data_IF_662676307945
#
_entry.id   IF_662676307945
#
_cell.length_a   1.000
_cell.length_b   1.000
_cell.length_c   1.000
_cell.angle_alpha   90.00
_cell.angle_beta   90.00
_cell.angle_gamma   90.00
#
_symmetry.space_group_name_H-M   'P 1'
#
loop_
_entity.id
_entity.type
_entity.pdbx_description
1 polymer ?
#
# COMPACT_ATOMS: atom_id res chain seq x y z
N UNK A 1 4.22 -30.77 23.36
CA UNK A 1 3.71 -29.63 22.60
C UNK A 1 4.60 -28.68 22.35
N UNK A 2 5.18 -28.40 21.51
CA UNK A 2 6.04 -27.33 21.14
C UNK A 2 5.76 -25.61 21.76
N UNK A 3 5.91 -25.50 23.05
CA UNK A 3 5.54 -24.11 23.52
C UNK A 3 6.22 -22.75 21.66
N UNK A 4 4.27 -22.33 21.39
CA UNK A 4 4.84 -21.45 20.13
C UNK A 4 5.48 -20.25 20.57
N UNK A 5 6.43 -19.91 20.54
CA UNK A 5 6.99 -18.31 20.83
C UNK A 5 7.36 -17.51 20.06
N UNK A 6 6.71 -17.88 19.04
CA UNK A 6 7.03 -16.35 18.14
C UNK A 6 5.59 -16.41 16.99
N UNK A 7 5.09 -15.15 16.70
CA UNK A 7 4.23 -15.34 16.35
C UNK A 7 4.11 -14.34 15.06
N UNK A 8 3.30 -14.21 13.78
CA UNK A 8 3.85 -13.26 12.72
C UNK A 8 2.10 -12.52 12.69
N UNK A 9 2.57 -11.06 12.56
CA UNK A 9 1.16 -10.47 12.42
C UNK A 9 1.17 -9.63 11.34
N UNK A 10 0.66 -9.88 10.35
CA UNK A 10 0.46 -8.75 9.36
C UNK A 10 -0.97 -7.78 9.38
N UNK A 11 -0.55 -6.37 8.95
CA UNK A 11 -1.19 -5.31 8.88
C UNK A 11 -1.39 -4.59 8.14
N UNK A 12 -2.45 -3.98 7.29
CA UNK A 12 -2.61 -3.49 6.07
C UNK A 12 -3.81 -2.54 6.46
N UNK A 13 -3.91 -1.44 5.56
CA UNK A 13 -4.58 -0.28 5.89
C UNK A 13 -5.92 -0.60 6.28
N UNK A 14 -6.91 -1.74 5.92
CA UNK A 14 -8.07 -1.49 6.38
C UNK A 14 -9.20 -1.20 5.22
N UNK A 15 -10.27 -1.36 5.63
CA UNK A 15 -11.50 -1.18 4.63
C UNK A 15 -12.93 -0.99 5.55
N UNK A 16 -13.86 -0.42 5.20
CA UNK A 16 -14.70 -0.35 5.82
C UNK A 16 -15.62 -1.55 6.13
N UNK A 17 -16.62 -1.70 6.69
CA UNK A 17 -17.44 -3.28 7.19
C UNK A 17 -17.88 -3.42 6.47
N UNK A 18 -18.85 -1.98 5.63
CA UNK A 18 -19.77 -2.97 4.20
C UNK A 18 -19.72 -1.62 3.07
N UNK A 19 -20.22 -1.67 2.46
CA UNK A 19 -20.31 -0.73 1.35
C UNK A 19 -21.31 0.07 1.81
N UNK A 20 -22.46 0.13 3.42
CA UNK A 20 -23.27 1.26 3.53
C UNK A 20 -22.19 2.20 3.55
N UNK A 21 -23.39 3.75 3.09
CA UNK A 21 -22.86 4.81 3.84
C UNK A 21 -22.20 5.11 5.08
N UNK A 22 -22.96 4.51 6.03
CA UNK A 22 -22.63 4.50 7.36
C UNK A 22 -21.45 3.82 7.62
N UNK A 23 -21.20 2.63 7.48
CA UNK A 23 -19.90 2.10 7.35
C UNK A 23 -18.72 2.63 7.29
N UNK A 24 -18.76 3.29 5.24
CA UNK A 24 -18.06 4.47 4.93
C UNK A 24 -17.63 5.60 5.42
N UNK A 25 -18.87 6.20 6.14
CA UNK A 25 -18.35 6.81 7.12
C UNK A 25 -17.26 7.49 8.61
N UNK A 26 -17.88 5.81 9.08
CA UNK A 26 -16.96 5.46 10.14
C UNK A 26 -15.76 5.33 9.93
N UNK A 27 -15.36 4.79 8.96
CA UNK A 27 -13.96 4.28 8.33
C UNK A 27 -13.54 5.58 7.73
N UNK A 28 -14.12 6.35 6.78
CA UNK A 28 -13.29 7.52 6.61
C UNK A 28 -12.78 8.69 7.57
N UNK A 29 -14.07 8.72 8.61
CA UNK A 29 -13.57 9.24 9.74
C UNK A 29 -12.60 9.07 10.51
N UNK A 30 -12.44 7.85 10.68
CA UNK A 30 -11.20 6.82 11.53
C UNK A 30 -9.87 7.48 10.57
N UNK A 31 -9.76 6.94 9.02
CA UNK A 31 -8.49 7.25 8.37
C UNK A 31 -8.34 8.57 8.15
N UNK A 32 -9.15 9.86 8.03
CA UNK A 32 -8.47 10.81 7.63
C UNK A 32 -9.04 11.78 8.74
N UNK A 33 -9.24 11.57 9.96
CA UNK A 33 -8.66 12.25 11.00
C UNK A 33 -7.03 11.58 11.78
N UNK A 34 -6.78 10.79 11.05
CA UNK A 34 -5.26 10.60 11.36
C UNK A 34 -4.55 11.47 10.78
N UNK A 35 -3.49 11.77 11.79
CA UNK A 35 -2.67 13.12 11.45
C UNK A 35 -1.53 12.67 10.58
N UNK A 36 -1.10 11.86 10.32
CA UNK A 36 -0.06 11.36 9.31
C UNK A 36 -0.85 10.92 7.83
N UNK A 37 -2.38 11.31 7.91
CA UNK A 37 -3.33 11.18 6.44
C UNK A 37 -3.44 12.60 6.20
N UNK A 38 -3.79 13.30 7.16
CA UNK A 38 -4.17 15.08 6.86
C UNK A 38 -3.81 15.56 7.82
N UNK A 39 -2.52 16.01 7.69
CA UNK A 39 -1.19 16.63 8.96
C UNK A 39 -2.04 18.08 9.02
N UNK A 40 -3.43 18.62 8.89
CA UNK A 40 -3.80 19.85 9.79
C UNK A 40 -3.98 19.88 11.46
N UNK A 41 -4.21 21.01 12.10
CA UNK A 41 -4.28 20.61 13.58
C UNK A 41 -5.69 19.92 14.10
N UNK A 42 -5.83 19.23 15.02
CA UNK A 42 -6.98 18.67 14.91
C UNK A 42 -8.25 18.95 15.30
N UNK A 43 -8.16 20.12 15.68
CA UNK A 43 -9.25 21.28 15.33
C UNK A 43 -9.87 21.59 14.00
N UNK A 44 -9.20 21.96 13.33
CA UNK A 44 -9.19 22.27 12.01
C UNK A 44 -9.52 20.81 11.40
N UNK A 45 -9.09 19.96 11.76
CA UNK A 45 -8.89 18.44 10.99
C UNK A 45 -10.37 18.52 10.89
N UNK A 46 -10.80 18.19 12.36
CA UNK A 46 -12.00 18.07 12.39
C UNK A 46 -13.44 18.42 11.98
N UNK A 47 -13.21 19.60 11.98
CA UNK A 47 -13.76 20.72 10.60
C UNK A 47 -14.17 20.04 9.33
N UNK A 48 -12.72 20.46 8.77
CA UNK A 48 -12.89 19.75 7.72
C UNK A 48 -13.34 18.73 7.19
N UNK A 49 -12.93 17.47 7.96
CA UNK A 49 -12.77 15.96 7.97
C UNK A 49 -14.86 15.76 7.86
N UNK A 50 -15.04 16.13 9.26
CA UNK A 50 -16.08 15.70 9.40
C UNK A 50 -17.41 16.57 9.08
N UNK A 51 -17.29 17.53 9.05
CA UNK A 51 -17.82 19.22 8.54
C UNK A 51 -18.02 18.92 6.96
N UNK A 52 -17.12 18.54 6.13
CA UNK A 52 -16.95 18.73 4.72
C UNK A 52 -16.78 17.33 3.78
N UNK A 53 -15.06 17.19 4.24
CA UNK A 53 -14.67 15.58 3.41
C UNK A 53 -15.82 14.49 3.62
N UNK A 54 -16.07 14.22 4.60
CA UNK A 54 -16.56 13.34 5.03
C UNK A 54 -18.32 12.86 4.94
N UNK A 55 -19.27 13.85 4.66
CA UNK A 55 -20.36 14.25 3.88
C UNK A 55 -20.40 14.24 2.98
N UNK A 56 -19.13 14.85 2.25
CA UNK A 56 -19.87 14.37 0.52
C UNK A 56 -19.03 13.18 0.07
N UNK A 57 -18.15 12.78 0.63
CA UNK A 57 -16.94 11.94 -0.08
C UNK A 57 -17.72 10.18 -0.07
N UNK A 58 -18.39 10.16 1.46
CA UNK A 58 -18.62 8.67 1.97
C UNK A 58 -20.07 8.32 0.53
N UNK A 59 -20.47 8.73 -0.01
CA UNK A 59 -21.85 8.43 -0.85
C UNK A 59 -20.73 7.80 -1.96
N UNK A 60 -19.91 8.61 -2.61
CA UNK A 60 -19.41 8.37 -3.55
C UNK A 60 -18.71 7.29 -3.53
N UNK A 61 -17.47 6.91 -2.09
CA UNK A 61 -16.76 5.91 -2.10
C UNK A 61 -17.45 4.56 -1.86
N UNK A 62 -19.04 4.73 -1.07
CA UNK A 62 -19.67 3.93 -1.06
C UNK A 62 -19.67 2.82 -2.16
N UNK A 63 -20.15 3.75 -3.41
CA UNK A 63 -20.71 3.04 -4.89
C UNK A 63 -18.81 2.99 -5.47
N UNK A 64 -17.95 3.15 -5.07
CA UNK A 64 -17.09 2.64 -5.32
C UNK A 64 -16.50 1.65 -4.86
N UNK A 65 -16.99 1.45 -3.53
CA UNK A 65 -16.85 -0.21 -2.84
C UNK A 65 -17.68 -1.09 -3.65
N UNK A 66 -18.55 -0.65 -3.81
CA UNK A 66 -19.63 -1.76 -4.25
C UNK A 66 -19.26 -1.83 -5.46
N UNK A 67 -18.74 -1.29 -6.35
CA UNK A 67 -18.07 -1.96 -7.70
C UNK A 67 -17.21 -3.07 -7.94
N UNK A 68 -16.62 -3.24 -6.13
CA UNK A 68 -15.75 -4.09 -6.13
C UNK A 68 -15.55 -5.17 -5.52
N UNK A 69 -17.24 -5.06 -4.62
CA UNK A 69 -17.20 -5.77 -3.52
C UNK A 69 -17.35 -7.11 -3.49
N UNK A 70 -16.87 -8.30 -3.12
CA UNK A 70 -17.35 -9.51 -3.20
C UNK A 70 -18.28 -10.30 -2.46
N UNK A 71 -18.25 -11.48 -2.31
CA UNK A 71 -19.39 -11.81 -1.67
C UNK A 71 -18.80 -12.24 -0.53
N UNK A 72 -17.30 -12.56 0.02
CA UNK A 72 -17.17 -12.68 0.96
C UNK A 72 -16.29 -11.52 1.50
N UNK A 73 -16.79 -10.52 0.98
CA UNK A 73 -16.03 -8.41 1.75
C UNK A 73 -15.68 -8.12 0.86
N UNK A 74 -14.76 -7.16 1.31
CA UNK A 74 -13.49 -6.06 0.18
C UNK A 74 -12.65 -6.45 0.28
N UNK A 75 -12.01 -6.57 -1.49
CA UNK A 75 -11.27 -7.27 -2.08
C UNK A 75 -9.89 -7.72 -0.92
N UNK A 76 -9.03 -6.26 -0.49
CA UNK A 76 -8.13 -5.96 0.29
C UNK A 76 -8.77 -6.81 1.39
N UNK A 77 -9.37 -7.08 2.49
CA UNK A 77 -9.78 -7.69 4.05
C UNK A 77 -9.77 -9.31 3.07
N UNK A 78 -10.57 -9.84 2.15
CA UNK A 78 -10.24 -10.70 1.51
C UNK A 78 -8.77 -11.98 1.17
N UNK A 79 -8.59 -10.81 0.57
CA UNK A 79 -6.87 -11.06 -0.15
C UNK A 79 -5.88 -11.45 1.07
N UNK A 80 -6.19 -10.31 2.05
CA UNK A 80 -5.00 -10.42 3.45
C UNK A 80 -5.42 -11.70 4.28
N UNK A 81 -6.13 -12.08 4.39
CA UNK A 81 -6.85 -13.44 4.98
C UNK A 81 -6.58 -14.10 4.09
N UNK A 82 -6.47 -14.52 2.70
CA UNK A 82 -5.94 -15.56 1.95
C UNK A 82 -4.95 -15.66 2.40
N UNK A 83 -3.88 -14.67 2.27
CA UNK A 83 -2.05 -14.28 2.72
C UNK A 83 -1.92 -14.98 3.66
N UNK A 84 -2.79 -14.59 4.72
CA UNK A 84 -2.56 -15.52 6.51
C UNK A 84 -2.89 -16.96 5.81
N UNK A 85 -3.95 -17.10 5.17
CA UNK A 85 -3.75 -18.95 4.76
C UNK A 85 -3.42 -19.31 4.37
N UNK A 86 -2.69 -18.91 2.98
CA UNK A 86 -1.40 -19.21 2.33
C UNK A 86 0.38 -19.09 3.04
N UNK A 87 0.56 -18.18 3.59
CA UNK A 87 1.49 -18.11 4.86
C UNK A 87 1.36 -19.63 6.15
N UNK A 88 -0.13 -19.75 6.46
CA UNK A 88 -0.11 -20.74 7.49
C UNK A 88 0.23 -21.98 7.15
N UNK A 89 0.38 -22.16 5.40
CA UNK A 89 0.89 -23.90 5.17
C UNK A 89 1.98 -23.90 5.16
N UNK A 90 2.96 -22.17 4.99
CA UNK A 90 4.66 -23.06 4.54
C UNK A 90 4.89 -22.09 5.80
N UNK A 91 4.52 -22.48 7.29
CA UNK A 91 4.94 -22.25 8.37
C UNK A 91 3.95 -22.09 9.50
N UNK A 92 5.05 -22.86 10.88
CA UNK A 92 4.36 -23.43 11.71
C UNK A 92 4.18 -22.38 12.87
N UNK A 93 4.28 -20.99 12.19
CA UNK A 93 4.63 -20.17 12.95
C UNK A 93 2.51 -19.36 12.87
N UNK A 94 2.15 -19.38 14.36
CA UNK A 94 0.87 -18.55 13.91
C UNK A 94 0.72 -17.41 13.00
N UNK A 95 -0.34 -16.74 12.33
CA UNK A 95 -0.17 -15.86 12.12
C UNK A 95 -2.06 -15.20 12.14
N UNK A 96 -1.44 -14.07 12.41
CA UNK A 96 -2.88 -13.33 12.52
C UNK A 96 -2.51 -12.19 11.52
N UNK A 97 -3.98 -11.20 11.43
CA UNK A 97 -4.23 -10.10 10.50
C UNK A 97 -4.39 -8.94 11.39
N UNK A 98 -3.95 -7.33 10.84
CA UNK A 98 -4.56 -6.13 11.45
C UNK A 98 -4.69 -5.77 10.64
N UNK A 99 -5.76 -4.54 10.65
CA UNK A 99 -6.05 -2.84 9.83
C UNK A 99 -5.94 -2.00 10.72
N UNK A 100 -4.93 -1.19 10.15
CA UNK A 100 -4.62 0.31 10.73
C UNK A 100 -5.91 1.25 10.60
N UNK A 101 -6.67 0.65 10.13
CA UNK A 101 -8.50 1.13 10.18
C UNK A 101 -9.42 0.34 10.01
N UNK A 102 -10.12 0.51 10.83
CA UNK A 102 -11.21 -0.79 11.05
C UNK A 102 -11.24 -1.84 11.61
N UNK A 103 -11.47 -2.82 11.24
CA UNK A 103 -11.66 -4.11 11.28
C UNK A 103 -10.79 -5.30 10.72
N UNK A 104 -10.00 -6.48 11.52
CA UNK A 104 -10.17 -6.14 12.62
C UNK A 104 -8.41 -5.47 13.40
N UNK A 105 -8.81 -4.93 14.23
CA UNK A 105 -8.07 -4.02 14.91
C UNK A 105 -6.78 -4.57 15.18
N UNK A 106 -5.18 -3.67 15.98
CA UNK A 106 -4.20 -4.21 16.26
C UNK A 106 -4.51 -4.54 17.66
N UNK A 107 -5.60 -4.12 18.76
CA UNK A 107 -5.62 -4.84 19.74
C UNK A 107 -6.58 -6.50 19.69
N UNK A 108 -7.52 -6.49 18.62
CA UNK A 108 -8.15 -8.08 18.82
C UNK A 108 -7.15 -8.84 18.07
N UNK A 109 -6.52 -8.34 17.43
CA UNK A 109 -4.80 -9.35 17.00
C UNK A 109 -4.28 -9.81 17.95
N UNK A 110 -3.69 -8.56 18.68
CA UNK A 110 -2.60 -9.15 19.98
C UNK A 110 -3.70 -10.13 21.04
N UNK A 111 -4.69 -9.38 21.82
CA UNK A 111 -5.51 -10.02 22.21
C UNK A 111 -5.50 -11.86 21.99
N UNK A 112 -6.14 -12.28 20.85
CA UNK A 112 -5.86 -13.62 20.37
C UNK A 112 -4.97 -14.43 19.98
N UNK A 113 -3.84 -13.65 19.79
CA UNK A 113 -2.33 -14.33 19.86
C UNK A 113 -2.05 -14.29 21.32
N UNK A 114 -2.28 -13.47 22.27
CA UNK A 114 -2.03 -13.71 23.66
C UNK A 114 -3.00 -14.80 24.22
N UNK A 115 -3.84 -15.23 24.15
CA UNK A 115 -4.85 -15.66 24.37
C UNK A 115 -4.86 -17.50 24.07
N UNK A 116 -4.45 -17.58 22.55
CA UNK A 116 -4.14 -18.80 22.03
C UNK A 116 -3.13 -19.46 22.35
N UNK A 117 -1.86 -18.41 22.09
CA UNK A 117 -0.71 -18.63 22.71
C UNK A 117 0.11 -17.94 23.96
N UNK A 118 0.02 -18.71 24.78
CA UNK A 118 0.75 -18.22 26.44
C UNK A 118 1.44 -17.75 27.12
N UNK A 119 2.80 -18.79 25.97
CA UNK A 119 3.91 -18.50 26.07
C UNK A 119 4.52 -17.69 24.69
N UNK A 120 3.81 -17.31 24.54
CA UNK A 120 4.70 -16.18 23.58
C UNK A 120 5.33 -15.31 23.94
N UNK A 121 6.69 -14.94 23.42
CA UNK A 121 7.68 -14.05 23.69
C UNK A 121 7.55 -13.00 22.48
N UNK A 122 7.50 -13.38 21.65
CA UNK A 122 7.84 -12.46 20.09
C UNK A 122 6.93 -12.39 19.62
N UNK A 123 6.27 -11.04 18.76
CA UNK A 123 5.43 -11.09 17.70
C UNK A 123 5.79 -9.99 16.75
N UNK A 124 6.04 -10.58 15.23
CA UNK A 124 7.08 -9.94 14.27
C UNK A 124 6.05 -9.45 13.30
N UNK A 125 5.82 -8.27 13.20
CA UNK A 125 4.71 -7.09 13.14
C UNK A 125 5.28 -6.52 11.28
N UNK A 126 4.64 -7.28 10.57
CA UNK A 126 4.94 -7.00 9.25
C UNK A 126 3.49 -6.12 8.34
N UNK A 127 4.19 -4.75 8.33
CA UNK A 127 3.41 -3.61 7.69
C UNK A 127 3.18 -4.31 6.49
N UNK A 128 2.16 -4.21 5.49
CA UNK A 128 2.40 -4.71 4.02
C UNK A 128 2.72 -3.77 2.94
N UNK A 129 3.15 -2.61 3.69
CA UNK A 129 3.83 -1.27 3.45
C UNK A 129 5.13 -1.84 2.59
N UNK A 130 5.55 -2.11 1.15
CA UNK A 130 6.94 -2.31 0.94
C UNK A 130 7.94 -0.87 0.98
N UNK A 131 6.97 0.12 0.54
CA UNK A 131 7.85 1.38 0.86
C UNK A 131 7.19 2.41 1.54
N UNK A 132 8.48 3.05 2.48
CA UNK A 132 7.76 4.58 3.38
C UNK A 132 7.14 5.21 3.33
N UNK A 133 5.81 5.58 3.68
CA UNK A 133 5.49 6.79 3.73
C UNK A 133 4.86 7.11 5.19
N UNK A 134 4.55 8.54 5.72
CA UNK A 134 4.17 8.58 6.90
C UNK A 134 2.58 8.36 6.73
N UNK A 135 1.74 8.50 6.49
CA UNK A 135 0.05 8.21 6.08
C UNK A 135 0.16 6.63 5.81
N UNK A 136 1.17 5.52 5.90
CA UNK A 136 0.93 4.35 5.48
C UNK A 136 1.76 3.38 6.83
N UNK A 137 2.91 3.33 5.95
CA UNK A 137 4.12 2.58 6.82
C UNK A 137 4.13 2.88 8.38
N UNK A 138 4.50 4.41 8.26
CA UNK A 138 4.72 4.99 10.01
C UNK A 138 3.01 4.77 10.78
N UNK A 139 1.93 4.94 9.92
CA UNK A 139 1.06 4.98 11.09
C UNK A 139 0.44 3.92 11.25
N UNK A 140 1.21 2.96 10.66
CA UNK A 140 0.61 1.15 10.80
C UNK A 140 1.57 0.96 11.83
N UNK A 141 3.30 1.20 11.86
CA UNK A 141 4.01 0.67 12.95
C UNK A 141 4.13 1.41 13.92
N UNK A 142 3.55 3.03 13.65
CA UNK A 142 3.63 3.60 15.22
C UNK A 142 2.13 3.44 16.17
N UNK A 143 1.07 2.91 15.33
CA UNK A 143 0.21 2.74 16.04
C UNK A 143 -0.49 1.40 16.58
N UNK A 144 0.68 0.29 15.95
CA UNK A 144 0.35 -0.70 16.70
C UNK A 144 1.44 -1.00 17.67
N UNK A 145 2.44 -0.02 17.82
CA UNK A 145 3.60 0.00 19.56
C UNK A 145 2.50 0.92 20.38
N UNK A 146 1.54 1.81 19.93
CA UNK A 146 0.69 2.36 20.76
C UNK A 146 0.01 1.33 21.31
N UNK A 147 -0.95 0.76 20.71
CA UNK A 147 -1.58 -0.54 21.55
C UNK A 147 -0.96 -1.38 21.94
N UNK A 148 0.31 -1.71 21.34
CA UNK A 148 1.47 -2.73 22.18
C UNK A 148 1.31 -1.98 23.86
N UNK A 149 1.76 -1.51 23.75
CA UNK A 149 2.58 -0.23 24.65
C UNK A 149 1.38 -0.52 25.93
N UNK A 150 -0.04 0.35 25.28
CA UNK A 150 -1.18 0.58 26.32
C UNK A 150 -2.14 -0.12 27.10
N UNK A 151 -2.16 -1.72 26.16
CA UNK A 151 -2.22 -3.05 26.54
C UNK A 151 -1.71 -3.50 27.65
N UNK A 152 -0.25 -3.50 27.68
CA UNK A 152 0.85 -3.58 28.22
C UNK A 152 1.45 -5.34 28.28
N UNK A 153 1.10 -5.50 26.86
CA UNK A 153 1.54 -6.78 26.11
C UNK A 153 2.84 -7.20 26.99
N UNK A 154 3.54 -8.24 27.40
CA UNK A 154 4.98 -8.47 27.23
C UNK A 154 5.82 -9.50 26.45
N UNK A 155 5.12 -9.59 25.40
CA UNK A 155 5.91 -10.50 24.26
C UNK A 155 6.70 -9.19 23.64
N UNK A 156 7.37 -8.88 23.13
CA UNK A 156 8.78 -8.17 22.13
C UNK A 156 7.39 -8.03 20.99
N UNK A 157 7.41 -6.66 20.03
CA UNK A 157 7.35 -6.53 19.05
C UNK A 157 8.08 -5.70 18.31
N UNK A 158 8.20 -7.22 17.33
CA UNK A 158 9.49 -6.67 16.45
C UNK A 158 8.74 -6.22 15.31
N UNK A 159 8.88 -5.13 14.33
CA UNK A 159 8.29 -4.57 13.29
C UNK A 159 9.57 -4.75 11.50
N UNK A 160 9.20 -5.26 10.79
CA UNK A 160 9.40 -5.26 9.51
C UNK A 160 9.70 -3.67 8.87
N UNK A 161 11.21 -3.28 8.97
CA UNK A 161 11.18 -2.17 8.01
C UNK A 161 10.79 -2.43 6.75
N UNK A 162 10.68 -1.34 6.31
CA UNK A 162 10.12 -0.73 4.50
C UNK A 162 10.94 -1.81 3.76
N UNK A 163 10.67 -2.68 2.78
CA UNK A 163 11.25 -3.42 2.03
C UNK A 163 11.46 -3.52 0.41
N UNK A 164 11.37 -2.14 0.00
CA UNK A 164 11.21 -1.83 -1.21
C UNK A 164 12.23 -2.29 -2.23
N UNK A 165 13.26 -2.48 -1.37
CA UNK A 165 14.53 -2.90 -2.13
C UNK A 165 15.18 -4.11 -1.82
N UNK A 166 14.56 -5.35 -1.46
CA UNK A 166 14.71 -6.61 -0.89
C UNK A 166 14.55 -7.47 -2.47
N UNK A 167 15.71 -8.13 -2.66
CA UNK A 167 15.63 -8.86 -3.59
C UNK A 167 14.44 -9.90 -3.46
N UNK A 168 14.27 -10.30 -2.36
CA UNK A 168 12.71 -11.50 -2.58
C UNK A 168 11.80 -10.66 -2.93
N UNK A 169 11.44 -9.16 -2.33
CA UNK A 169 10.12 -8.53 -2.86
C UNK A 169 10.16 -8.02 -4.52
N UNK A 170 11.31 -7.90 -4.80
CA UNK A 170 11.22 -7.45 -6.13
C UNK A 170 11.37 -8.44 -6.98
N UNK A 171 11.71 -9.92 -7.04
CA UNK A 171 11.94 -10.82 -7.36
C UNK A 171 10.45 -11.70 -7.86
N UNK A 172 9.70 -11.47 -6.52
CA UNK A 172 8.13 -11.74 -6.31
C UNK A 172 7.39 -10.88 -7.41
N UNK A 173 7.88 -9.51 -7.11
CA UNK A 173 7.02 -8.62 -7.79
C UNK A 173 6.97 -8.36 -9.94
N UNK A 174 8.33 -8.73 -9.93
CA UNK A 174 9.19 -9.10 -11.02
C UNK A 174 7.78 -10.53 -11.78
N UNK A 175 8.41 -11.09 -11.43
CA UNK A 175 7.80 -13.01 -11.30
C UNK A 175 6.32 -12.62 -11.49
N UNK A 176 5.89 -11.72 -11.02
CA UNK A 176 4.16 -11.77 -10.56
C UNK A 176 3.70 -11.00 -11.93
N UNK A 177 4.34 -10.00 -12.33
CA UNK A 177 4.05 -9.29 -13.58
C UNK A 177 4.54 -9.83 -15.11
N UNK A 178 5.60 -11.02 -14.89
CA UNK A 178 6.08 -11.18 -16.41
C UNK A 178 4.99 -12.04 -17.14
N UNK A 179 3.96 -12.49 -16.50
CA UNK A 179 2.71 -13.26 -17.55
C UNK A 179 2.29 -12.49 -18.28
N UNK A 180 1.95 -10.97 -17.85
CA UNK A 180 1.32 -9.94 -18.45
C UNK A 180 2.28 -9.53 -19.10
N UNK A 181 3.55 -9.32 -19.53
CA UNK A 181 4.19 -9.03 -20.45
C UNK A 181 4.59 -9.48 -21.73
N UNK A 182 4.03 -10.63 -21.95
CA UNK A 182 4.53 -11.59 -23.02
C UNK A 182 3.13 -11.31 -24.19
N UNK A 183 2.45 -10.34 -23.90
CA UNK A 183 1.61 -10.21 -24.83
C UNK A 183 2.61 -8.66 -25.72
N UNK A 184 2.36 -8.02 -26.71
CA UNK A 184 2.29 -6.89 -27.06
C UNK A 184 1.83 -5.51 -26.51
N UNK A 185 3.40 -4.70 -26.48
CA UNK A 185 2.39 -3.70 -25.14
C UNK A 185 3.53 -2.26 -25.71
N UNK A 186 3.53 -1.11 -25.74
CA UNK A 186 3.92 0.04 -25.91
C UNK A 186 4.78 0.58 -24.62
N UNK A 187 3.80 0.54 -23.82
CA UNK A 187 4.36 0.98 -22.25
C UNK A 187 4.01 0.31 -21.22
N UNK A 188 5.02 -0.07 -19.82
CA UNK A 188 4.27 -0.51 -18.94
C UNK A 188 4.48 0.99 -17.79
N UNK A 189 3.38 0.82 -16.88
CA UNK A 189 2.95 1.68 -16.13
C UNK A 189 3.43 1.32 -14.72
N UNK A 190 4.45 1.90 -14.10
CA UNK A 190 4.20 2.04 -12.91
C UNK A 190 3.47 2.67 -11.77
N UNK A 191 2.29 2.99 -11.91
CA UNK A 191 1.24 3.69 -10.43
C UNK A 191 1.53 3.49 -9.37
N UNK A 192 1.48 4.79 -8.75
CA UNK A 192 2.04 4.87 -6.75
C UNK A 192 1.22 5.15 -6.59
N UNK A 193 0.85 5.48 -5.14
CA UNK A 193 -0.43 6.11 -4.53
C UNK A 193 0.29 7.47 -4.21
N UNK A 194 0.08 9.06 -4.67
CA UNK A 194 0.37 9.94 -4.60
C UNK A 194 0.55 10.34 -3.21
N UNK A 195 1.50 11.14 -2.87
CA UNK A 195 1.75 12.07 -1.11
C UNK A 195 1.89 13.50 -2.03
N UNK A 196 1.21 14.28 -0.61
CA UNK A 196 1.69 15.47 -0.72
C UNK A 196 3.07 15.59 -0.48
N UNK A 197 3.78 16.68 -1.11
CA UNK A 197 5.20 16.95 -1.23
C UNK A 197 5.59 17.20 0.07
N UNK A 198 4.88 18.01 0.93
CA UNK A 198 4.90 18.47 2.24
C UNK A 198 4.85 17.15 3.27
N UNK A 199 4.48 16.46 2.83
CA UNK A 199 4.88 15.00 3.64
C UNK A 199 5.78 14.25 3.41
N UNK A 200 7.03 15.09 2.30
CA UNK A 200 8.17 14.51 2.15
C UNK A 200 9.21 15.18 2.94
N UNK A 201 9.02 16.57 2.95
CA UNK A 201 9.57 17.75 3.47
C UNK A 201 9.60 16.84 4.69
N UNK A 202 8.50 17.69 5.55
CA UNK A 202 8.74 17.58 6.78
C UNK A 202 8.99 15.91 7.48
N UNK A 203 9.52 14.87 7.03
CA UNK A 203 9.87 13.92 7.40
C UNK A 203 11.54 13.82 6.98
N UNK A 204 12.22 15.15 6.18
CA UNK A 204 13.28 15.18 6.25
C UNK A 204 14.27 15.97 7.29
N UNK A 205 15.57 15.59 7.56
CA UNK A 205 16.07 16.63 8.18
C UNK A 205 16.28 17.92 7.04
N UNK A 206 16.36 19.00 7.44
CA UNK A 206 16.92 20.16 6.50
C UNK A 206 18.53 20.16 6.16
N UNK A 207 17.80 20.26 4.84
CA UNK A 207 19.05 20.38 3.96
C UNK A 207 19.74 19.07 3.56
N UNK A 208 18.55 17.69 3.55
CA UNK A 208 18.95 16.21 3.36
C UNK A 208 18.24 16.16 1.89
N UNK A 209 17.10 17.09 1.47
CA UNK A 209 15.99 16.09 0.32
C UNK A 209 15.65 17.60 -0.36
N UNK A 210 15.73 17.39 -1.59
CA UNK A 210 14.77 18.25 -2.80
C UNK A 210 14.16 17.69 -3.28
N UNK A 211 12.79 18.32 -3.24
CA UNK A 211 11.85 17.46 -3.65
C UNK A 211 11.44 18.09 -5.24
N UNK A 212 12.57 19.01 -5.58
CA UNK A 212 12.60 19.52 -7.06
C UNK A 212 13.51 19.06 -8.03
N UNK A 213 14.62 18.36 -7.08
CA UNK A 213 15.82 17.10 -8.26
C UNK A 213 15.00 16.24 -8.95
N UNK A 214 15.10 16.30 -10.13
CA UNK A 214 14.11 15.46 -10.90
C UNK A 214 14.59 13.37 -10.74
N UNK A 215 16.19 13.52 -10.53
CA UNK A 215 16.89 12.39 -10.33
C UNK A 215 17.56 12.06 -9.14
N UNK A 216 17.82 12.83 -8.24
CA UNK A 216 18.17 12.90 -7.05
C UNK A 216 17.52 13.69 -5.80
N UNK A 217 16.66 13.01 -5.32
CA UNK A 217 15.86 13.76 -3.95
C UNK A 217 16.86 13.77 -2.80
N UNK A 218 17.60 12.82 -2.56
CA UNK A 218 17.96 12.77 -1.28
C UNK A 218 19.50 12.55 -0.83
N UNK A 219 20.53 13.39 -0.23
CA UNK A 219 21.80 13.49 -0.16
C UNK A 219 22.48 12.22 0.29
N UNK A 220 21.67 11.85 1.45
CA UNK A 220 22.08 10.54 2.02
C UNK A 220 21.23 9.23 2.12
N UNK A 221 22.07 8.26 2.70
CA UNK A 221 21.26 7.35 2.86
C UNK A 221 20.07 7.21 4.09
N UNK A 222 20.34 8.40 5.28
CA UNK A 222 19.42 8.41 6.06
C UNK A 222 18.14 8.98 5.68
N UNK A 223 18.28 10.02 4.97
CA UNK A 223 16.85 10.25 3.77
C UNK A 223 16.57 9.75 3.43
N UNK A 224 17.48 8.99 2.40
CA UNK A 224 16.24 7.71 1.39
C UNK A 224 15.97 6.39 2.03
N UNK A 225 15.89 6.28 3.85
CA UNK A 225 15.40 5.52 4.58
C UNK A 225 13.78 5.85 4.81
N UNK A 226 13.76 7.09 4.62
CA UNK A 226 12.20 7.90 5.03
C UNK A 226 11.90 8.65 3.58
N UNK A 227 12.18 8.32 2.65
CA UNK A 227 11.48 9.12 1.37
C UNK A 227 11.35 8.25 0.50
N UNK A 228 9.63 8.38 0.40
CA UNK A 228 8.29 7.51 -0.12
C UNK A 228 9.31 7.79 -2.15
N UNK A 229 9.46 8.51 -2.52
CA UNK A 229 9.89 9.36 -3.82
C UNK A 229 11.03 8.20 -4.41
N UNK A 230 11.91 8.29 -3.15
CA UNK A 230 13.55 7.62 -3.39
C UNK A 230 13.01 5.86 -3.59
N UNK A 231 12.12 5.59 -2.79
CA UNK A 231 11.94 4.34 -2.59
C UNK A 231 11.16 3.61 -3.55
N UNK A 232 10.22 4.57 -4.30
CA UNK A 232 9.02 3.80 -5.27
C UNK A 232 9.96 3.79 -6.83
N UNK A 233 11.06 4.95 -6.88
CA UNK A 233 12.08 4.60 -7.74
C UNK A 233 12.80 3.94 -7.74
N UNK A 234 13.17 3.77 -7.11
CA UNK A 234 14.39 2.35 -6.91
C UNK A 234 13.81 1.37 -7.01
N UNK A 235 12.42 0.96 -6.44
CA UNK A 235 11.96 -0.62 -6.45
C UNK A 235 11.26 -0.51 -8.28
N UNK A 236 11.11 0.97 -9.19
CA UNK A 236 10.29 0.80 -10.73
C UNK A 236 12.16 0.54 -11.09
N UNK A 237 13.05 1.05 -10.51
CA UNK A 237 14.08 0.22 -10.96
C UNK A 237 14.87 -1.13 -11.27
N UNK A 238 14.87 -1.58 -9.77
CA UNK A 238 15.17 -2.67 -9.08
C UNK A 238 14.39 -3.45 -10.53
N UNK A 239 12.72 -3.61 -10.75
CA UNK A 239 12.02 -4.77 -11.21
C UNK A 239 11.87 -4.49 -13.11
N UNK A 240 12.31 -3.42 -12.99
CA UNK A 240 12.66 -3.08 -14.68
C UNK A 240 13.98 -3.56 -15.50
N UNK A 241 14.75 -3.48 -14.58
CA UNK A 241 16.09 -4.29 -14.50
C UNK A 241 15.85 -5.81 -14.60
N UNK A 242 15.16 -6.30 -13.24
CA UNK A 242 14.89 -7.70 -13.91
C UNK A 242 13.93 -8.38 -14.37
N UNK A 243 13.40 -7.32 -14.76
CA UNK A 243 11.98 -7.72 -15.84
C UNK A 243 13.02 -7.68 -17.56
N UNK A 244 14.03 -6.95 -17.90
CA UNK A 244 15.05 -7.30 -18.59
C UNK A 244 14.16 -5.78 -19.51
N UNK A 245 13.72 -4.78 -19.31
CA UNK A 245 13.22 -3.75 -19.86
C UNK A 245 14.01 -2.47 -20.25
N UNK A 246 14.02 -2.20 -21.64
CA UNK A 246 15.35 -0.71 -21.48
C UNK A 246 14.35 0.47 -21.34
N UNK A 247 15.00 1.21 -20.94
CA UNK A 247 14.15 2.66 -20.46
C UNK A 247 13.26 3.35 -21.00
N UNK A 248 13.24 3.17 -22.00
CA UNK A 248 12.14 3.68 -23.00
C UNK A 248 10.67 2.94 -23.22
N UNK A 249 10.82 1.38 -22.78
CA UNK A 249 9.47 0.91 -22.50
C UNK A 249 8.98 0.90 -20.99
N UNK A 250 9.06 1.80 -19.88
CA UNK A 250 8.45 2.33 -18.58
C UNK A 250 8.31 3.15 -18.11
N UNK A 251 7.64 3.40 -17.23
CA UNK A 251 7.57 4.76 -16.90
C UNK A 251 6.79 4.38 -15.19
N UNK A 252 6.85 5.91 -14.62
CA UNK A 252 6.09 6.38 -13.28
C UNK A 252 5.52 7.60 -13.37
N UNK A 253 4.12 6.85 -12.49
CA UNK A 253 3.48 7.54 -12.07
C UNK A 253 2.96 8.06 -10.61
N UNK A 254 1.97 8.73 -10.46
CA UNK A 254 1.31 9.03 -9.35
C UNK A 254 -0.47 9.01 -9.60
N UNK A 255 -0.57 7.85 -8.89
CA UNK A 255 -2.34 8.01 -8.42
C UNK A 255 -3.16 8.57 -7.32
N UNK A 256 -4.32 8.68 -7.34
CA UNK A 256 -5.10 8.78 -6.19
C UNK A 256 -4.20 10.17 -5.23
N UNK A 257 -5.34 11.75 -5.70
CA UNK A 257 -4.97 12.62 -5.17
C UNK A 257 -6.24 13.61 -4.49
N UNK A 258 -6.01 14.20 -3.14
CA UNK A 258 -6.77 14.95 -2.48
C UNK A 258 -6.18 16.51 -2.32
N UNK A 259 -7.32 16.75 -2.42
CA UNK A 259 -7.56 19.08 -2.39
C UNK A 259 -6.32 19.38 -3.32
N UNK A 260 -5.70 20.47 -2.93
CA UNK A 260 -5.17 21.35 -4.00
C UNK A 260 -3.55 21.69 -3.69
N UNK A 261 -3.19 21.06 -2.59
CA UNK A 261 -1.84 21.72 -2.49
C UNK A 261 -1.34 20.48 -3.52
N UNK A 262 0.11 21.11 -3.80
CA UNK A 262 1.17 20.30 -4.76
C UNK A 262 1.22 18.36 -4.08
N UNK A 263 1.10 17.88 -4.99
CA UNK A 263 2.05 16.11 -5.05
C UNK A 263 2.58 15.96 -5.86
N UNK A 264 3.38 14.40 -5.90
CA UNK A 264 3.72 14.17 -6.49
C UNK A 264 3.37 13.71 -7.93
N UNK A 265 4.67 13.98 -8.89
CA UNK A 265 4.10 13.75 -10.50
C UNK A 265 5.15 13.03 -10.86
N UNK A 266 4.36 12.31 -12.13
CA UNK A 266 3.21 12.51 -13.17
C UNK A 266 2.35 12.10 -12.31
N UNK A 267 1.33 12.87 -12.46
CA UNK A 267 -0.52 12.31 -12.16
C UNK A 267 -0.93 11.23 -13.30
N UNK A 268 -0.87 9.81 -12.81
CA UNK A 268 -1.61 8.93 -13.39
C UNK A 268 -2.63 9.17 -14.34
N UNK A 269 -3.73 9.55 -13.79
CA UNK A 269 -5.11 10.22 -14.56
C UNK A 269 -4.61 11.41 -15.45
N UNK A 270 -4.04 12.20 -15.47
CA UNK A 270 -3.93 12.82 -16.33
C UNK A 270 -2.66 12.17 -17.72
N UNK A 271 -1.68 11.71 -17.35
CA UNK A 271 -0.71 10.96 -17.99
C UNK A 271 -1.47 9.90 -18.73
N UNK A 272 -2.50 9.11 -18.64
CA UNK A 272 -3.65 8.54 -19.65
C UNK A 272 -4.13 9.25 -20.41
N UNK A 273 -4.54 10.48 -20.15
CA UNK A 273 -5.04 10.92 -21.53
C UNK A 273 -4.08 11.63 -22.44
N UNK A 274 -2.80 11.76 -21.76
CA UNK A 274 -1.55 12.31 -23.13
C UNK A 274 -0.87 11.19 -23.56
N UNK A 275 -0.71 9.46 -23.18
CA UNK A 275 0.00 8.65 -23.67
C UNK A 275 -0.07 8.07 -24.91
N UNK A 276 -1.53 8.03 -25.84
CA UNK A 276 -2.50 7.76 -26.87
C UNK A 276 -1.98 8.34 -27.68
N UNK A 277 -1.98 10.32 -27.58
CA UNK A 277 -1.46 10.95 -28.59
C UNK A 277 0.09 11.21 -28.59
N UNK A 278 0.87 10.65 -27.70
CA UNK A 278 2.11 10.20 -27.75
C UNK A 278 2.48 8.67 -28.75
N UNK A 279 1.83 8.29 -29.10
CA UNK A 279 1.76 7.13 -29.89
C UNK A 279 1.48 5.85 -28.81
N UNK A 280 2.04 6.21 -27.35
CA UNK A 280 1.71 4.32 -26.35
C UNK A 280 -0.03 4.79 -26.30
N UNK A 281 -0.15 3.75 -26.94
CA UNK A 281 -1.99 2.79 -27.49
C UNK A 281 -1.81 1.89 -26.50
N UNK A 282 -0.90 0.96 -26.08
CA UNK A 282 -1.12 -0.44 -25.89
C UNK A 282 -0.44 -0.16 -24.36
N UNK A 283 -0.67 -0.12 -22.94
CA UNK A 283 -0.31 -0.14 -21.55
C UNK A 283 -0.26 -1.38 -20.91
N UNK A 284 0.39 -1.76 -20.31
CA UNK A 284 0.19 -2.23 -18.99
C UNK A 284 0.43 -1.34 -18.04
N UNK A 285 -0.42 -1.69 -16.82
CA UNK A 285 -0.38 -1.11 -15.54
C UNK A 285 -0.32 -1.89 -14.41
N UNK A 286 0.63 -1.51 -13.63
CA UNK A 286 0.86 -1.94 -12.38
C UNK A 286 1.29 -0.79 -10.87
N UNK A 287 0.77 -2.12 -9.72
CA UNK A 287 0.59 -1.26 -9.12
C UNK A 287 1.27 -1.47 -7.24
N UNK A 288 2.94 -0.76 -7.81
CA UNK A 288 3.64 -1.70 -6.40
C UNK A 288 3.68 -1.40 -5.25
N UNK A 289 2.77 -0.45 -4.45
CA UNK A 289 3.00 0.02 -3.64
C UNK A 289 1.44 -0.77 -2.84
N UNK A 290 1.47 -1.43 -3.65
CA UNK A 290 -0.01 -2.47 -2.90
C UNK A 290 0.13 -4.07 -3.28
N UNK A 291 0.63 -4.79 -2.07
CA UNK A 291 0.78 -6.06 -2.26
C UNK A 291 -0.71 -6.91 -2.11
N UNK A 292 -1.80 -6.55 -2.17
CA UNK A 292 -2.89 -7.15 -1.99
C UNK A 292 -3.91 -5.66 -2.89
N UNK A 293 -4.79 -6.51 -4.09
CA UNK A 293 -5.79 -5.66 -4.55
C UNK A 293 -6.83 -4.66 -3.63
N UNK A 294 -7.13 -3.81 -3.73
CA UNK A 294 -8.02 -3.09 -3.28
C UNK A 294 -8.74 -1.81 -3.98
N UNK A 295 -9.10 -0.94 -3.33
CA UNK A 295 -10.05 0.17 -4.14
C UNK A 295 -9.05 0.98 -4.95
N UNK A 296 -8.15 1.14 -4.86
CA UNK A 296 -7.29 1.62 -5.57
C UNK A 296 -6.67 1.08 -6.33
N UNK A 297 -6.42 -0.11 -6.60
CA UNK A 297 -5.88 -0.97 -8.05
C UNK A 297 -7.60 -1.09 -9.10
N UNK A 298 -8.42 -1.83 -8.09
CA UNK A 298 -9.43 -2.36 -9.12
C UNK A 298 -10.36 -1.17 -9.35
N UNK A 299 -10.76 -0.55 -8.26
CA UNK A 299 -11.44 0.70 -8.84
C UNK A 299 -11.00 1.64 -10.08
N UNK A 300 -10.10 2.48 -9.07
CA UNK A 300 -9.36 3.58 -9.71
C UNK A 300 -8.59 3.60 -10.95
N UNK A 301 -7.45 2.14 -10.91
CA UNK A 301 -6.95 2.11 -12.14
C UNK A 301 -7.78 1.08 -13.00
N UNK A 302 -8.23 0.20 -12.24
CA UNK A 302 -9.03 -1.25 -13.17
C UNK A 302 -9.96 -0.67 -13.79
N UNK A 303 -11.08 0.64 -13.55
CA UNK A 303 -12.10 1.27 -14.55
C UNK A 303 -11.99 2.30 -14.18
N UNK A 304 -11.92 3.09 -13.49
CA UNK A 304 -11.51 5.05 -13.82
C UNK A 304 -10.15 4.83 -14.99
N UNK A 305 -9.19 4.50 -14.09
CA UNK A 305 -8.09 4.67 -15.42
C UNK A 305 -8.04 3.94 -16.55
N UNK A 306 -8.49 2.73 -16.85
CA UNK A 306 -9.12 2.25 -17.66
C UNK A 306 -9.95 2.84 -19.05
N UNK A 307 -11.07 3.26 -18.17
CA UNK A 307 -11.98 4.12 -19.08
C UNK A 307 -11.28 5.54 -19.47
N UNK A 308 -10.48 6.26 -18.75
CA UNK A 308 -9.55 7.42 -18.84
C UNK A 308 -8.68 7.42 -20.42
N UNK A 309 -7.99 6.22 -20.67
CA UNK A 309 -7.34 6.03 -21.56
C UNK A 309 -7.60 5.36 -22.61
N UNK A 310 -8.83 4.51 -22.47
CA UNK A 310 -9.18 4.21 -23.62
C UNK A 310 -10.48 5.39 -24.40
N UNK A 311 -10.96 6.25 -23.64
CA UNK A 311 -11.59 7.93 -23.83
C UNK A 311 -10.85 8.49 -24.41
N UNK A 312 -9.13 8.37 -24.28
CA UNK A 312 -8.11 9.20 -24.68
C UNK A 312 -7.47 8.51 -26.45
N UNK A 313 -8.23 7.69 -26.49
CA UNK A 313 -7.73 6.80 -28.25
C UNK A 313 -6.58 5.72 -27.90
N UNK A 314 -6.75 5.04 -26.95
CA UNK A 314 -5.62 3.74 -26.46
C UNK A 314 -6.72 2.63 -27.26
N UNK A 315 -5.79 1.50 -27.36
CA UNK A 315 -6.40 0.55 -27.77
C UNK A 315 -6.08 -1.02 -26.98
N UNK A 316 -5.20 -0.87 -25.75
CA UNK A 316 -5.25 -1.75 -24.79
C UNK A 316 -4.45 -1.32 -23.91
N UNK A 317 -5.07 -2.02 -22.50
CA UNK A 317 -5.31 -1.65 -21.03
C UNK A 317 -5.25 -3.06 -20.74
N UNK A 318 -4.14 -3.38 -19.90
CA UNK A 318 -4.46 -4.76 -19.08
C UNK A 318 -3.74 -4.14 -17.29
N UNK A 319 -4.48 -4.34 -16.26
CA UNK A 319 -3.89 -4.00 -15.16
C UNK A 319 -2.99 -5.39 -14.42
N UNK A 320 -2.11 -5.42 -14.18
CA UNK A 320 -1.15 -6.38 -13.08
C UNK A 320 -1.90 -6.52 -12.36
N UNK A 321 -2.45 -7.62 -11.68
CA UNK A 321 -3.03 -7.48 -10.25
C UNK A 321 -1.80 -7.33 -9.29
N UNK A 322 -2.42 -7.22 -7.94
CA UNK A 322 -1.37 -7.17 -7.08
C UNK A 322 -0.46 -8.78 -6.79
N UNK A 323 0.32 -8.67 -6.06
CA UNK A 323 0.58 -9.98 -5.79
C UNK A 323 -0.18 -10.83 -5.17
N UNK A 324 -0.89 -10.66 -4.47
CA UNK A 324 -1.94 -11.19 -3.51
C UNK A 324 -1.32 -12.20 -3.06
N UNK A 325 -1.80 -13.64 -2.92
CA UNK A 325 -1.34 -15.08 -2.59
C UNK A 325 -0.29 -15.43 -3.66
N UNK A 326 0.61 -15.08 -4.68
CA UNK A 326 1.23 -15.14 -5.50
C UNK A 326 2.72 -16.27 -4.53
N UNK A 327 2.60 -17.50 -5.00
CA UNK A 327 3.65 -18.55 -4.05
C UNK A 327 5.22 -17.70 -4.07
N UNK A 328 5.40 -16.76 -4.57
CA UNK A 328 6.82 -16.44 -4.51
C UNK A 328 6.91 -15.20 -3.53
N UNK A 329 5.49 -14.85 -3.34
CA UNK A 329 5.61 -13.46 -2.61
C UNK A 329 4.98 -13.83 -1.42
N UNK A 330 4.54 -15.01 -0.86
CA UNK A 330 4.33 -15.91 0.51
C UNK A 330 5.63 -16.36 0.98
N UNK A 331 6.85 -16.73 0.28
CA UNK A 331 8.00 -17.28 0.36
C UNK A 331 8.64 -16.01 1.00
N UNK A 332 8.66 -15.06 0.16
CA UNK A 332 9.84 -13.99 0.02
C UNK A 332 9.10 -13.16 1.80
N UNK A 333 8.09 -13.09 1.91
CA UNK A 333 7.33 -12.65 3.38
C UNK A 333 7.70 -13.47 4.13
N UNK A 334 7.80 -14.85 4.25
CA UNK A 334 8.19 -15.32 5.45
C UNK A 334 10.29 -15.32 5.38
N UNK A 335 10.73 -14.82 4.06
CA UNK A 335 11.69 -14.45 4.28
C UNK A 335 12.58 -13.04 5.25
N UNK A 336 11.37 -12.10 4.62
CA UNK A 336 11.38 -10.87 5.59
C UNK A 336 11.35 -11.12 6.82
N UNK A 337 10.34 -12.19 7.39
CA UNK A 337 9.77 -12.38 8.66
C UNK A 337 11.24 -13.15 9.15
N UNK A 338 11.87 -13.77 8.65
CA UNK A 338 13.39 -14.50 9.43
C UNK A 338 14.29 -13.20 9.27
N UNK A 339 14.17 -12.41 8.60
CA UNK A 339 15.11 -11.54 8.54
C UNK A 339 15.23 -10.48 9.63
N UNK A 340 14.04 -10.23 10.46
CA UNK A 340 13.15 -9.36 11.04
C UNK A 340 13.72 -9.88 12.79
#
# INVERSE_FOLDING_TARGET
MNQVEKAILLMNLGSPDSTSVKDLKKYLNEFLMDERVIDVPKWWRTILVKGIIVPARAPKSAEAYRSIWTKEGSPLIVITNQLKEALEKETDLPVEVCMRYGNPSPKAAMDNLKKNYPSLKEVILVPLYPHYAWSSYETAAEYAKEIHKKEGYTFKLNIVPPFYKDETYIDALAESMRPYLQQDFDLLVFSYHGIPERHITKRHAPGTHDVHSPDHCCTDAAAQEVCYRHQVITTTQLVAEKLGLPKEKYTLSFQSRLGRDPWLQPYTAQKLTEWPKQGYKKIVLACPAFVSDCLETLEEMGKEGHHIFMEAGGESFTLVPCMNTNPEWVKGLLTLVEKA
#
